data_IF_969693083989
#
_entry.id   IF_969693083989
#
_cell.length_a   1.000
_cell.length_b   1.000
_cell.length_c   1.000
_cell.angle_alpha   90.00
_cell.angle_beta   90.00
_cell.angle_gamma   90.00
#
_symmetry.space_group_name_H-M   'P 1'
#
loop_
_entity.id
_entity.type
_entity.pdbx_description
1 polymer ?
#
# COMPACT_ATOMS: atom_id res chain seq x y z
N UNK A 1 10.30 12.78 -0.47
CA UNK A 1 9.70 13.05 -1.63
C UNK A 1 9.29 12.01 -1.61
N UNK A 2 8.13 11.15 -0.92
CA UNK A 2 7.27 9.97 -0.94
C UNK A 2 7.88 8.90 -2.00
N UNK A 3 7.69 7.59 -1.80
CA UNK A 3 7.84 6.50 -2.37
C UNK A 3 8.15 5.29 -2.14
N UNK A 4 7.91 4.39 -2.74
CA UNK A 4 8.11 2.38 -2.49
C UNK A 4 9.76 2.37 -2.34
N UNK A 5 10.19 1.98 -1.22
CA UNK A 5 11.87 1.54 -1.21
C UNK A 5 11.30 -0.40 -1.26
N UNK A 6 12.16 -0.81 -1.99
CA UNK A 6 12.10 -1.79 -2.49
C UNK A 6 13.45 -2.18 -2.28
N UNK A 7 12.95 -4.11 -1.05
CA UNK A 7 14.53 -4.34 -0.88
C UNK A 7 14.79 -5.56 -1.29
N UNK A 8 15.72 -6.09 -2.27
CA UNK A 8 15.42 -7.38 -2.44
C UNK A 8 16.75 -8.26 -1.66
N UNK A 9 16.09 -9.23 -0.97
CA UNK A 9 17.23 -9.97 -0.68
C UNK A 9 18.09 -11.25 -0.95
N UNK A 10 17.98 -11.60 -2.25
CA UNK A 10 18.95 -11.89 -3.48
C UNK A 10 20.20 -11.24 -3.61
N UNK A 11 19.89 -9.98 -3.65
CA UNK A 11 20.83 -8.77 -4.20
C UNK A 11 21.51 -7.53 -3.38
N UNK A 12 21.14 -8.67 -1.68
CA UNK A 12 21.12 -7.44 -0.10
C UNK A 12 21.55 -5.82 -0.41
N UNK A 13 20.40 -5.23 -1.35
CA UNK A 13 20.06 -3.96 -1.44
C UNK A 13 19.32 -3.47 -1.94
N UNK A 14 18.61 -2.59 -1.61
CA UNK A 14 17.19 -1.36 -1.92
C UNK A 14 17.67 -0.65 -2.65
N UNK A 15 16.48 -0.20 -3.44
CA UNK A 15 15.97 0.99 -4.15
C UNK A 15 15.16 1.96 -3.57
N UNK A 16 14.33 3.02 -4.19
CA UNK A 16 13.26 3.60 -3.86
C UNK A 16 12.63 4.16 -5.60
N UNK A 17 11.06 3.45 -5.56
CA UNK A 17 10.61 3.94 -7.28
C UNK A 17 9.56 5.34 -6.47
N UNK A 18 9.45 6.09 -7.08
CA UNK A 18 8.15 6.85 -7.13
C UNK A 18 7.87 7.22 -8.13
N UNK A 19 6.21 7.72 -8.35
CA UNK A 19 5.28 8.00 -8.87
C UNK A 19 4.57 9.25 -8.72
N UNK A 20 5.38 10.25 -8.74
CA UNK A 20 4.35 11.99 -8.40
C UNK A 20 2.95 12.12 -8.22
N UNK A 21 2.63 11.32 -9.50
CA UNK A 21 0.62 11.60 -9.39
C UNK A 21 0.25 10.71 -8.34
N UNK A 22 0.69 9.35 -7.55
CA UNK A 22 -0.46 8.57 -7.66
C UNK A 22 0.32 8.51 -5.99
N UNK A 23 1.45 8.76 -5.53
CA UNK A 23 2.29 8.79 -3.81
C UNK A 23 1.93 9.93 -3.31
N UNK A 24 1.92 11.14 -3.71
CA UNK A 24 1.43 12.42 -2.91
C UNK A 24 0.15 12.51 -2.68
N UNK A 25 -0.16 12.99 -1.42
CA UNK A 25 -1.69 13.61 -1.05
C UNK A 25 -2.00 14.56 -1.87
N UNK A 26 -2.85 14.43 -2.33
CA UNK A 26 -4.00 15.17 -3.22
C UNK A 26 -4.71 16.28 -2.65
N UNK A 27 -4.55 17.13 -2.83
CA UNK A 27 -4.49 18.76 -2.36
C UNK A 27 -6.21 18.75 -2.14
N UNK A 28 -7.16 18.17 -2.74
CA UNK A 28 -8.48 18.47 -2.85
C UNK A 28 -9.22 16.83 -1.80
N UNK A 29 -8.02 16.30 -1.13
CA UNK A 29 -8.49 15.35 0.23
C UNK A 29 -7.77 15.64 1.47
N UNK A 30 -6.63 16.67 1.40
CA UNK A 30 -6.14 17.15 2.66
C UNK A 30 -6.99 17.29 3.58
N UNK A 31 -7.75 17.47 3.60
CA UNK A 31 -8.93 17.77 4.88
C UNK A 31 -9.70 16.76 5.03
N UNK A 32 -9.98 16.57 6.14
CA UNK A 32 -11.08 15.46 6.36
C UNK A 32 -10.94 15.52 8.14
N UNK A 33 -11.72 14.99 8.76
CA UNK A 33 -12.36 14.86 10.24
C UNK A 33 -12.43 13.98 10.72
N UNK A 34 -11.91 13.15 11.45
CA UNK A 34 -12.01 11.75 12.61
C UNK A 34 -12.42 12.54 13.47
N UNK A 35 -13.77 11.59 13.73
CA UNK A 35 -15.09 11.67 15.32
C UNK A 35 -14.71 13.61 15.62
N UNK A 36 -14.64 14.21 14.75
CA UNK A 36 -14.84 15.37 15.22
C UNK A 36 -13.25 16.31 15.54
N UNK A 37 -12.39 15.30 14.94
CA UNK A 37 -11.03 16.20 15.02
C UNK A 37 -10.44 16.71 13.52
N UNK A 38 -10.33 17.66 13.46
CA UNK A 38 -10.25 18.10 11.97
C UNK A 38 -8.68 18.00 11.79
N UNK A 39 -7.79 17.28 10.46
CA UNK A 39 -7.49 16.60 10.09
C UNK A 39 -6.20 17.46 9.02
N UNK A 40 -5.71 18.37 8.88
CA UNK A 40 -5.22 19.33 7.61
C UNK A 40 -3.97 19.53 7.27
N UNK A 41 -3.24 17.99 6.97
CA UNK A 41 -2.04 18.00 6.64
C UNK A 41 -2.06 16.95 5.37
N UNK A 42 -0.70 17.80 4.26
CA UNK A 42 -0.82 16.49 2.97
C UNK A 42 -0.07 15.42 3.57
N UNK A 43 -0.86 14.24 3.90
CA UNK A 43 -0.64 13.04 4.31
C UNK A 43 -0.11 12.26 3.04
N UNK A 44 1.28 11.91 2.48
CA UNK A 44 1.93 11.55 1.91
C UNK A 44 1.51 9.95 1.91
N UNK A 45 1.53 9.06 0.72
CA UNK A 45 1.95 7.19 0.62
C UNK A 45 2.12 6.69 2.02
N UNK A 46 1.33 6.08 2.75
CA UNK A 46 1.41 5.31 4.10
C UNK A 46 0.77 3.48 3.96
N UNK A 47 -0.46 3.85 3.19
CA UNK A 47 -0.73 2.44 2.80
C UNK A 47 -0.24 1.43 2.00
N UNK A 48 -0.11 0.17 1.71
CA UNK A 48 0.44 -0.92 1.16
C UNK A 48 -0.29 -2.30 1.44
N UNK A 49 -0.51 -3.00 0.36
CA UNK A 49 -1.47 -4.08 0.08
C UNK A 49 -0.43 -4.94 -1.18
N UNK A 50 -0.11 -6.30 -0.69
CA UNK A 50 -0.01 -7.27 -1.90
C UNK A 50 -1.28 -8.35 -2.17
N UNK A 51 -1.38 -8.32 -3.80
CA UNK A 51 -2.22 -9.12 -4.23
C UNK A 51 -1.88 -10.30 -4.20
N UNK A 52 -2.83 -11.35 -4.20
CA UNK A 52 -2.67 -12.67 -4.38
C UNK A 52 -1.49 -13.27 -5.32
N UNK A 53 -0.96 -14.51 -5.20
CA UNK A 53 0.16 -15.05 -5.75
C UNK A 53 -1.21 -15.91 -6.88
N UNK A 54 -1.83 -16.51 -6.31
CA UNK A 54 -3.01 -17.56 -6.93
C UNK A 54 -4.45 -16.72 -7.78
N UNK A 55 -4.47 -17.30 -8.32
CA UNK A 55 -6.22 -16.38 -8.67
C UNK A 55 -6.32 -17.42 -9.69
N UNK A 56 -7.58 -17.94 -9.50
CA UNK A 56 -8.84 -18.88 -10.18
C UNK A 56 -9.49 -18.04 -11.40
N UNK A 57 -9.50 -18.78 -12.44
CA UNK A 57 -9.78 -18.54 -13.83
C UNK A 57 -10.94 -19.72 -14.29
N UNK A 58 -11.83 -19.54 -14.26
CA UNK A 58 -12.87 -21.19 -14.47
C UNK A 58 -12.37 -22.15 -13.30
N UNK A 59 -11.70 -23.32 -14.34
CA UNK A 59 -10.71 -24.52 -13.06
C UNK A 59 -9.44 -24.55 -12.83
N UNK A 60 -9.27 -23.44 -13.72
CA UNK A 60 -7.50 -22.92 -14.49
C UNK A 60 -7.12 -22.62 -13.07
N UNK A 61 -6.36 -23.00 -12.20
CA UNK A 61 -5.34 -21.94 -11.43
C UNK A 61 -3.89 -21.09 -12.46
N UNK A 62 -4.04 -19.95 -11.94
CA UNK A 62 -3.13 -19.23 -12.71
C UNK A 62 -2.28 -18.15 -11.57
N UNK A 63 -0.95 -19.01 -11.37
CA UNK A 63 -0.08 -18.35 -10.76
C UNK A 63 0.72 -17.07 -11.12
N UNK A 64 0.67 -15.73 -10.50
CA UNK A 64 1.21 -14.35 -10.84
C UNK A 64 2.32 -14.45 -10.08
N UNK A 65 3.40 -14.33 -10.62
CA UNK A 65 4.95 -14.26 -9.66
C UNK A 65 5.46 -12.71 -10.07
N UNK A 66 4.20 -12.18 -10.47
CA UNK A 66 4.67 -10.65 -10.58
C UNK A 66 2.79 -9.64 -9.93
N UNK A 67 2.88 -10.44 -8.84
CA UNK A 67 1.66 -9.86 -8.21
C UNK A 67 1.77 -8.12 -8.35
N UNK A 68 0.49 -7.48 -7.97
CA UNK A 68 -0.25 -6.05 -7.72
C UNK A 68 -0.02 -5.61 -6.76
N UNK A 69 0.91 -4.67 -6.65
CA UNK A 69 0.94 -3.73 -5.15
C UNK A 69 -0.44 -2.82 -4.91
N UNK A 70 -0.90 -2.53 -4.09
CA UNK A 70 -1.78 -1.79 -3.95
C UNK A 70 -1.59 -0.98 -3.30
N UNK A 71 -1.51 0.41 -3.18
CA UNK A 71 -1.74 1.44 -2.19
C UNK A 71 -2.81 2.71 -2.40
N UNK A 72 -2.28 3.80 -1.44
CA UNK A 72 -2.81 5.12 -1.37
C UNK A 72 -2.18 5.84 -0.48
N UNK A 73 -1.91 7.09 -0.60
CA UNK A 73 -1.70 8.32 -0.18
C UNK A 73 -3.09 8.70 1.52
N UNK A 74 -2.74 8.57 2.80
CA UNK A 74 -3.37 9.17 3.37
C UNK A 74 -4.46 9.93 2.75
N UNK A 75 -3.91 11.26 2.56
CA UNK A 75 -4.77 12.33 1.95
C UNK A 75 -4.82 12.17 0.79
N UNK A 76 -5.59 10.97 0.54
CA UNK A 76 -5.88 11.39 -1.00
C UNK A 76 -7.55 9.73 -1.00
N UNK A 77 -8.30 10.15 -2.40
CA UNK A 77 -9.79 9.29 -2.39
C UNK A 77 -9.47 8.44 -3.18
N UNK A 78 -8.08 8.32 -3.86
CA UNK A 78 -7.88 7.09 -5.03
C UNK A 78 -7.15 5.87 -4.13
N UNK A 79 -7.44 5.22 -4.60
CA UNK A 79 -6.70 3.99 -5.02
C UNK A 79 -6.04 3.47 -6.02
N UNK A 80 -4.46 3.12 -5.98
CA UNK A 80 -3.80 2.65 -6.81
C UNK A 80 -3.00 1.31 -6.72
N UNK A 81 -2.57 1.09 -8.01
CA UNK A 81 -2.11 -0.35 -8.22
C UNK A 81 -0.57 0.02 -8.81
N UNK A 82 0.36 -0.83 -8.61
CA UNK A 82 1.83 -0.81 -9.43
C UNK A 82 2.21 -2.46 -9.61
N UNK A 83 2.51 -3.31 -10.65
CA UNK A 83 2.75 -4.16 -10.58
C UNK A 83 4.16 -4.62 -10.02
N UNK A 84 4.67 -5.24 -9.39
CA UNK A 84 5.81 -6.04 -8.72
C UNK A 84 6.82 -6.01 -9.54
N UNK A 85 6.62 -6.19 -10.67
CA UNK A 85 7.87 -6.78 -11.93
C UNK A 85 8.39 -4.73 -12.46
N UNK A 86 7.74 -3.87 -11.97
CA UNK A 86 8.46 -2.56 -12.06
C UNK A 86 9.01 -2.20 -10.66
N UNK A 87 8.57 -2.79 -9.83
CA UNK A 87 9.19 -2.35 -8.71
C UNK A 87 10.53 -2.88 -8.47
N UNK A 88 10.24 -4.34 -9.17
CA UNK A 88 11.61 -5.18 -8.84
C UNK A 88 12.49 -4.83 -9.73
N UNK A 89 12.49 -3.99 -11.13
CA UNK A 89 13.10 -3.35 -11.81
C UNK A 89 13.94 -1.90 -11.61
N UNK A 90 15.28 -2.26 -10.98
CA UNK A 90 15.97 -1.17 -10.34
C UNK A 90 16.61 -0.28 -11.34
N UNK A 91 16.16 -0.68 -12.38
CA UNK A 91 16.44 -0.39 -13.82
C UNK A 91 15.50 1.98 -13.57
N UNK A 92 14.45 2.02 -12.93
CA UNK A 92 13.39 2.69 -12.35
C UNK A 92 13.51 3.44 -11.53
N UNK A 93 14.92 2.88 -10.95
CA UNK A 93 15.49 4.05 -9.40
C UNK A 93 16.60 4.86 -10.74
N UNK A 94 16.52 4.69 -11.53
CA UNK A 94 17.45 5.60 -11.62
C UNK A 94 16.52 7.38 -11.81
N UNK A 95 16.93 8.73 -12.52
CA UNK A 95 16.52 9.78 -12.29
C UNK A 95 15.46 9.88 -10.98
N UNK A 96 16.57 9.56 -9.90
CA UNK A 96 15.62 9.80 -8.22
C UNK A 96 14.66 8.82 -8.38
N UNK A 97 14.20 8.35 -8.79
CA UNK A 97 13.55 6.76 -9.18
C UNK A 97 12.14 7.07 -9.29
N UNK A 98 12.03 8.39 -10.14
CA UNK A 98 10.72 8.57 -10.77
C UNK A 98 10.44 7.71 -12.25
N UNK A 99 9.20 7.01 -11.71
CA UNK A 99 8.52 5.79 -12.88
C UNK A 99 8.14 6.80 -13.55
N UNK A 100 8.31 7.16 -15.02
CA UNK A 100 7.41 7.29 -16.20
C UNK A 100 6.44 6.57 -16.81
N UNK A 101 5.85 5.53 -16.38
CA UNK A 101 5.25 4.66 -16.83
C UNK A 101 3.63 4.51 -16.07
N UNK A 102 2.95 3.47 -16.36
CA UNK A 102 1.90 3.92 -16.18
C UNK A 102 0.96 3.41 -14.63
N UNK A 103 0.39 3.60 -13.97
CA UNK A 103 0.25 3.03 -12.43
C UNK A 103 -1.45 2.66 -12.79
N UNK A 104 -2.28 1.74 -12.35
CA UNK A 104 -3.44 1.52 -12.45
C UNK A 104 -4.07 2.60 -11.61
N UNK A 105 -5.40 3.56 -11.62
CA UNK A 105 -6.01 4.35 -10.73
C UNK A 105 -7.81 3.23 -10.91
N UNK A 106 -7.62 2.64 -9.66
CA UNK A 106 -8.70 1.84 -9.28
C UNK A 106 -10.17 2.92 -8.81
N UNK A 107 -9.65 3.82 -8.73
CA UNK A 107 -10.84 5.22 -8.53
C UNK A 107 -10.88 5.30 -6.90
N UNK A 108 -12.53 5.98 -6.64
CA UNK A 108 -12.62 6.53 -5.77
C UNK A 108 -13.20 6.07 -4.65
N UNK A 109 -12.29 5.73 -3.07
CA UNK A 109 -12.81 5.22 -1.61
C UNK A 109 -13.75 6.85 -1.02
N UNK A 110 -14.61 5.99 -0.01
CA UNK A 110 -15.43 7.52 0.64
C UNK A 110 -14.63 8.39 1.89
N UNK A 111 -13.52 7.62 2.05
CA UNK A 111 -12.97 8.68 2.92
C UNK A 111 -11.13 8.07 2.60
N UNK A 112 -10.48 8.68 3.83
CA UNK A 112 -8.82 9.05 3.70
C UNK A 112 -8.94 7.38 4.56
N UNK A 113 -7.79 6.41 3.89
CA UNK A 113 -7.11 5.69 4.28
C UNK A 113 -5.55 5.43 4.43
N UNK A 114 -5.55 4.87 5.93
CA UNK A 114 -3.98 4.33 6.59
C UNK A 114 -3.63 2.63 6.85
N UNK A 115 -4.93 2.08 7.05
CA UNK A 115 -4.66 0.27 7.64
C UNK A 115 -5.24 -0.09 6.16
N UNK A 116 -4.57 -1.11 5.44
CA UNK A 116 -4.98 -1.76 4.46
C UNK A 116 -4.15 -2.85 4.01
N UNK A 117 -4.87 -4.03 4.05
CA UNK A 117 -4.44 -5.39 3.73
C UNK A 117 -5.44 -6.31 2.43
N UNK A 118 -3.95 -7.23 2.14
CA UNK A 118 -5.31 -7.84 1.20
C UNK A 118 -5.02 -9.25 1.89
N UNK A 119 -6.45 -10.34 1.28
CA UNK A 119 -6.32 -11.70 1.80
C UNK A 119 -6.19 -12.56 0.27
N UNK A 120 -5.80 -13.91 0.31
CA UNK A 120 -5.40 -14.85 -0.54
C UNK A 120 -6.33 -14.77 -1.72
N UNK A 121 -7.62 -14.42 -1.03
CA UNK A 121 -8.43 -14.24 -2.53
C UNK A 121 -8.68 -13.57 -3.05
N UNK A 122 -7.96 -12.12 -2.91
CA UNK A 122 -7.96 -10.93 -3.74
C UNK A 122 -8.96 -10.03 -3.13
N UNK A 123 -9.55 -10.04 -1.44
CA UNK A 123 -10.15 -9.42 -0.94
C UNK A 123 -9.39 -8.58 -0.24
N UNK A 124 -9.60 -6.99 -0.60
CA UNK A 124 -8.67 -5.91 -0.30
C UNK A 124 -9.88 -5.21 1.39
N UNK A 125 -9.16 -5.08 2.17
CA UNK A 125 -9.63 -4.60 3.66
C UNK A 125 -9.12 -3.26 3.54
N UNK A 126 -9.72 -2.42 4.11
CA UNK A 126 -8.98 -0.78 4.56
C UNK A 126 -9.51 0.25 5.42
N UNK A 127 -9.34 0.95 6.09
CA UNK A 127 -10.01 1.97 7.10
C UNK A 127 -10.09 3.03 5.98
N UNK A 128 -11.91 3.67 6.69
CA UNK A 128 -12.39 4.76 5.86
C UNK A 128 -11.93 5.62 7.11
N UNK A 129 -11.39 6.58 7.56
CA UNK A 129 -11.08 7.34 8.36
C UNK A 129 -11.74 8.12 9.40
N UNK A 130 -12.75 8.94 8.03
CA UNK A 130 -13.93 10.31 8.33
C UNK A 130 -15.20 9.74 8.31
N UNK A 131 -15.15 8.05 8.06
CA UNK A 131 -16.98 7.33 8.43
C UNK A 131 -16.28 6.63 9.83
N UNK A 132 -15.27 6.23 9.84
CA UNK A 132 -15.49 5.34 11.37
C UNK A 132 -15.69 4.23 10.74
N UNK A 133 -15.05 3.51 9.16
CA UNK A 133 -15.72 2.34 9.09
C UNK A 133 -14.44 1.76 8.52
N UNK A 134 -14.46 0.50 8.12
CA UNK A 134 -13.69 -0.79 7.49
C UNK A 134 -14.73 -0.69 6.56
N UNK A 135 -14.04 -0.89 5.32
CA UNK A 135 -14.70 -1.54 3.86
C UNK A 135 -14.11 -2.69 3.35
N UNK A 136 -14.29 -3.38 2.70
CA UNK A 136 -13.89 -3.85 1.70
C UNK A 136 -13.83 -3.85 0.15
N UNK A 137 -13.37 -4.49 -0.63
CA UNK A 137 -13.96 -4.41 -2.13
C UNK A 137 -12.97 -5.68 -2.73
N UNK A 138 -14.08 -6.73 -3.31
CA UNK A 138 -13.10 -7.70 -4.27
C UNK A 138 -13.05 -7.32 -5.71
N UNK A 139 -11.25 -7.44 -5.68
CA UNK A 139 -10.54 -7.03 -6.60
C UNK A 139 -11.32 -7.68 -8.09
N UNK A 140 -12.26 -8.45 -8.24
CA UNK A 140 -12.66 -9.21 -9.32
C UNK A 140 -14.09 -8.49 -9.53
N UNK A 141 -14.29 -7.34 -9.09
CA UNK A 141 -15.32 -6.82 -9.34
C UNK A 141 -15.02 -5.09 -9.49
N UNK A 142 -15.57 -4.70 -10.36
CA UNK A 142 -15.55 -2.84 -10.57
C UNK A 142 -15.61 -2.04 -9.20
N UNK A 143 -14.27 -1.22 -8.40
CA UNK A 143 -13.91 -0.64 -7.39
C UNK A 143 -15.42 0.09 -7.06
N UNK A 144 -15.77 0.90 -8.08
CA UNK A 144 -16.78 2.19 -7.80
C UNK A 144 -18.28 1.15 -7.28
N UNK A 145 -18.78 0.32 -7.52
CA UNK A 145 -19.71 -0.62 -6.91
C UNK A 145 -19.32 -1.89 -6.38
N UNK A 146 -18.05 -2.12 -6.17
CA UNK A 146 -18.09 -3.41 -5.72
C UNK A 146 -17.92 -3.22 -4.01
N UNK A 147 -17.55 -1.88 -3.91
CA UNK A 147 -16.54 -1.45 -2.16
C UNK A 147 -18.38 -1.84 -1.16
N UNK A 148 -17.50 -2.56 0.32
CA UNK A 148 -18.86 -3.05 0.94
C UNK A 148 -17.76 -2.26 2.66
N UNK A 149 -18.98 -1.18 3.28
CA UNK A 149 -18.43 -1.37 4.35
C UNK A 149 -18.89 -2.38 5.66
N UNK A 150 -17.98 -2.92 5.94
CA UNK A 150 -18.11 -4.68 7.11
C UNK A 150 -18.00 -4.09 8.55
N UNK A 151 -17.80 -3.06 8.89
CA UNK A 151 -17.93 -2.53 10.20
C UNK A 151 -17.55 -0.77 10.55
N UNK A 152 -18.55 -0.31 11.38
CA UNK A 152 -18.69 1.17 11.26
C UNK A 152 -18.65 1.66 12.86
N UNK A 153 -17.75 2.48 13.22
CA UNK A 153 -18.91 3.04 14.82
C UNK A 153 -17.77 3.65 15.26
N UNK A 154 -18.54 4.55 15.63
CA UNK A 154 -17.45 5.59 15.84
C UNK A 154 -16.97 5.68 17.68
N UNK A 155 -17.12 5.07 18.30
CA UNK A 155 -16.78 4.76 19.63
C UNK A 155 -15.39 3.77 19.41
N UNK A 156 -15.39 3.13 18.39
CA UNK A 156 -14.64 1.39 18.73
C UNK A 156 -13.57 2.10 17.39
N UNK A 157 -13.93 2.49 16.33
CA UNK A 157 -13.27 3.16 15.13
C UNK A 157 -13.01 4.00 14.95
N UNK A 158 -11.69 4.65 16.05
CA UNK A 158 -11.31 5.70 15.66
C UNK A 158 -10.32 5.96 14.56
N UNK A 159 -9.42 5.39 14.56
CA UNK A 159 -8.50 5.44 13.77
C UNK A 159 -7.79 3.74 13.32
N UNK A 160 -8.57 2.80 12.23
CA UNK A 160 -8.31 2.12 12.33
C UNK A 160 -7.03 1.41 11.80
N UNK A 161 -5.63 1.36 11.94
CA UNK A 161 -4.37 2.10 11.84
C UNK A 161 -3.76 0.14 11.12
N UNK A 162 -3.81 -0.48 11.34
CA UNK A 162 -2.80 -1.69 10.98
C UNK A 162 -3.78 -2.80 10.75
N UNK A 163 -4.02 -3.58 9.69
CA UNK A 163 -4.70 -4.83 9.61
C UNK A 163 -3.41 -6.15 9.37
N UNK A 164 -4.16 -7.31 10.24
CA UNK A 164 -3.31 -8.15 9.81
C UNK A 164 -4.80 -9.70 9.82
N UNK A 165 -4.15 -10.67 8.90
CA UNK A 165 -4.50 -11.79 8.37
C UNK A 165 -3.64 -12.96 9.32
N UNK A 166 -4.27 -13.86 9.65
CA UNK A 166 -4.27 -15.14 10.45
C UNK A 166 -4.27 -16.06 9.29
N UNK A 167 -3.63 -16.92 9.89
CA UNK A 167 -3.96 -18.71 9.10
C UNK A 167 -5.28 -19.46 9.35
N UNK A 168 -6.20 -18.47 10.21
CA UNK A 168 -7.34 -19.08 10.60
C UNK A 168 -8.75 -18.43 9.81
N UNK A 169 -8.17 -17.22 9.09
CA UNK A 169 -9.14 -16.62 8.34
C UNK A 169 -9.51 -15.38 9.24
N UNK A 170 -9.20 -14.71 10.37
CA UNK A 170 -9.28 -13.85 10.95
C UNK A 170 -8.60 -12.75 10.67
N UNK A 171 -9.37 -11.18 10.49
CA UNK A 171 -8.83 -10.19 9.96
C UNK A 171 -9.15 -9.24 11.87
N UNK A 172 -7.63 -9.45 12.36
CA UNK A 172 -6.86 -8.40 13.55
C UNK A 172 -6.72 -7.07 12.71
N UNK A 173 -7.46 -6.15 13.71
CA UNK A 173 -7.31 -5.24 13.01
C UNK A 173 -6.67 -4.06 14.78
N UNK A 174 -5.90 -3.37 14.60
CA UNK A 174 -4.91 -2.59 15.73
C UNK A 174 -5.49 -1.01 15.47
N UNK A 175 -7.22 -0.39 16.05
CA UNK A 175 -7.48 0.72 16.46
C UNK A 175 -6.49 1.49 17.04
N UNK A 176 -6.36 2.74 17.46
CA UNK A 176 -5.41 3.78 18.14
C UNK A 176 -6.61 5.03 17.83
N UNK A 177 -6.02 5.88 18.65
CA UNK A 177 -6.96 7.82 18.98
C UNK A 177 -5.49 8.57 18.27
N UNK A 178 -4.70 8.26 17.42
CA UNK A 178 -2.94 8.69 16.79
C UNK A 178 -3.88 10.14 16.83
N UNK A 179 -4.74 10.94 15.83
CA UNK A 179 -5.34 12.00 15.40
C UNK A 179 -5.44 13.09 16.97
N UNK A 180 -6.02 11.70 17.97
CA UNK A 180 -6.58 12.94 19.33
C UNK A 180 -4.89 13.86 19.80
N UNK A 181 -3.76 12.48 19.83
CA UNK A 181 -2.56 12.64 20.08
C UNK A 181 -1.63 13.31 19.80
N UNK A 182 -2.04 13.64 18.15
CA UNK A 182 -1.45 14.75 17.49
C UNK A 182 -1.93 16.18 17.50
N UNK A 183 -3.18 16.38 18.22
CA UNK A 183 -3.93 17.50 18.07
C UNK A 183 -4.25 17.89 19.29
N UNK A 184 -3.46 17.19 20.51
CA UNK A 184 -3.65 17.31 21.92
C UNK A 184 -5.06 17.14 22.45
N UNK A 185 -5.54 16.12 22.23
CA UNK A 185 -6.80 16.45 22.52
C UNK A 185 -7.21 14.56 23.04
N UNK A 186 -5.89 14.01 23.15
CA UNK A 186 -6.11 12.20 24.01
C UNK A 186 -6.27 12.56 25.32
N UNK A 187 -7.31 11.82 26.01
CA UNK A 187 -7.66 11.40 27.28
C UNK A 187 -6.93 10.47 27.27
N UNK A 188 -6.00 10.58 28.99
CA UNK A 188 -5.21 9.05 28.75
C UNK A 188 -6.76 8.65 29.99
N UNK A 189 -7.37 8.86 30.55
CA UNK A 189 -8.10 7.94 31.73
C UNK A 189 -9.29 7.16 30.57
N UNK A 190 -9.43 7.07 29.05
CA UNK A 190 -10.09 6.41 28.27
C UNK A 190 -9.13 5.11 27.42
N UNK A 191 -9.70 4.32 26.94
CA UNK A 191 -8.90 3.36 26.79
C UNK A 191 -8.95 3.70 25.45
N UNK A 192 -7.25 4.28 24.57
CA UNK A 192 -6.44 4.56 23.70
C UNK A 192 -6.15 3.37 22.38
N UNK A 193 -6.46 2.22 22.98
CA UNK A 193 -6.11 1.37 21.72
C UNK A 193 -6.87 0.06 21.88
N UNK A 194 -6.94 -0.74 21.10
CA UNK A 194 -7.85 -1.31 20.67
C UNK A 194 -7.27 -2.40 19.72
N UNK A 195 -7.28 -3.97 20.13
CA UNK A 195 -7.13 -4.73 19.20
C UNK A 195 -8.56 -5.08 18.76
N UNK A 196 -9.17 -5.12 17.56
CA UNK A 196 -10.37 -5.91 17.07
C UNK A 196 -10.58 -6.84 16.10
N UNK A 197 -11.12 -8.24 16.02
CA UNK A 197 -11.00 -9.83 15.41
C UNK A 197 -12.09 -9.57 14.57
N UNK A 198 -12.17 -10.12 13.53
CA UNK A 198 -13.40 -10.94 13.07
C UNK A 198 -12.96 -11.59 12.19
N UNK A 199 -13.35 -13.28 12.46
CA UNK A 199 -13.60 -14.16 10.88
C UNK A 199 -13.88 -13.66 9.87
N UNK A 200 -13.05 -13.53 8.79
CA UNK A 200 -13.62 -13.05 7.55
C UNK A 200 -13.29 -13.96 6.26
N UNK A 201 -12.61 -15.46 6.77
CA UNK A 201 -12.60 -16.32 5.75
C UNK A 201 -11.10 -16.15 4.71
N UNK A 202 -11.05 -15.27 4.46
CA UNK A 202 -9.87 -15.27 3.79
C UNK A 202 -8.76 -15.04 4.47
N UNK A 203 -7.14 -15.82 3.98
CA UNK A 203 -6.14 -16.07 4.74
C UNK A 203 -5.41 -15.11 4.12
N UNK A 204 -4.09 -14.84 4.71
CA UNK A 204 -2.85 -13.98 4.62
C UNK A 204 -2.23 -14.01 3.05
N UNK A 205 -2.25 -13.00 2.11
CA UNK A 205 -1.26 -13.47 0.87
C UNK A 205 -0.49 -14.07 0.51
N UNK A 206 -0.20 -14.67 2.00
CA UNK A 206 1.91 -15.30 1.77
C UNK A 206 1.16 -16.71 1.84
N UNK A 207 0.42 -17.32 2.07
CA UNK A 207 -0.61 -18.49 2.11
C UNK A 207 -0.86 -19.25 1.00
N UNK A 208 -0.09 -19.92 0.06
CA UNK A 208 -0.68 -20.34 -1.43
C UNK A 208 -1.04 -21.58 -1.43
N UNK A 209 -1.06 -22.65 0.12
CA UNK A 209 -1.02 -23.87 0.51
C UNK A 209 -2.78 -24.24 0.12
N UNK A 210 -3.41 -23.99 -0.64
CA UNK A 210 -4.55 -24.56 -1.07
C UNK A 210 -4.79 -25.06 -2.73
N UNK A 211 -2.86 -25.60 -2.85
CA UNK A 211 -2.48 -26.12 -4.06
C UNK A 211 -1.12 -26.89 -3.32
N UNK A 212 -1.40 -28.72 -3.41
CA UNK A 212 -0.23 -29.49 -3.25
C UNK A 212 0.04 -29.42 -4.75
N UNK A 213 1.03 -28.95 -5.24
CA UNK A 213 1.94 -29.54 -6.48
C UNK A 213 1.78 -30.53 -7.33
N UNK A 214 1.07 -31.62 -6.03
CA UNK A 214 1.73 -33.10 -6.35
C UNK A 214 0.40 -33.69 -7.04
N UNK A 215 -0.76 -32.72 -7.03
CA UNK A 215 -1.91 -33.85 -8.03
C UNK A 215 -2.13 -33.86 -9.49
N UNK A 216 -0.78 -33.09 -10.22
CA UNK A 216 -1.37 -33.62 -11.46
C UNK A 216 0.06 -34.12 -12.06
N UNK A 217 0.51 -34.33 -11.41
CA UNK A 217 1.47 -35.63 -11.71
C UNK A 217 0.95 -37.39 -11.51
N UNK A 218 -0.73 -37.67 -10.85
CA UNK A 218 -0.78 -38.53 -10.82
C UNK A 218 -2.27 -39.08 -11.98
N UNK A 219 -2.25 -38.05 -12.28
CA UNK A 219 -3.89 -38.57 -13.47
C UNK A 219 -3.43 -38.81 -14.63
N UNK A 220 -1.73 -39.17 -14.95
CA UNK A 220 -1.08 -39.93 -16.09
C UNK A 220 -0.46 -41.06 -15.95
N UNK A 221 -0.96 -42.37 -15.17
CA UNK A 221 -0.24 -43.38 -15.20
C UNK A 221 -0.84 -44.89 -14.00
N UNK A 222 -2.20 -45.18 -14.24
CA UNK A 222 -2.58 -46.21 -14.14
C UNK A 222 -2.13 -47.31 -14.45
N UNK A 223 -0.87 -48.13 -13.82
CA UNK A 223 -0.52 -49.28 -14.12
C UNK A 223 0.05 -50.22 -13.38
N UNK A 224 -0.34 -50.39 -11.90
CA UNK A 224 -0.25 -51.39 -11.42
C UNK A 224 1.33 -51.45 -10.65
N UNK A 225 1.87 -51.76 -9.58
CA UNK A 225 2.13 -53.15 -8.49
C UNK A 225 2.09 -52.50 -7.44
N UNK A 226 2.00 -53.41 -6.35
CA UNK A 226 2.46 -53.54 -4.83
C UNK A 226 4.13 -52.80 -4.36
N UNK A 227 4.67 -52.39 -3.61
CA UNK A 227 5.11 -52.78 -2.51
C UNK A 227 5.30 -51.90 -0.90
N UNK A 228 4.96 -52.22 0.23
CA UNK A 228 4.57 -51.41 1.43
C UNK A 228 6.39 -51.31 2.03
N UNK A 229 6.61 -49.92 2.40
CA UNK A 229 7.37 -49.67 3.06
C UNK A 229 7.18 -48.78 4.25
N UNK A 230 7.41 -48.91 5.64
CA UNK A 230 6.71 -47.79 6.57
C UNK A 230 7.96 -47.09 6.99
N UNK A 231 8.13 -45.62 6.82
CA UNK A 231 8.65 -44.48 7.50
C UNK A 231 8.36 -44.04 8.71
N UNK A 232 9.32 -44.17 9.98
CA UNK A 232 9.26 -43.74 11.60
C UNK A 232 9.25 -42.10 11.13
N UNK A 233 8.52 -41.75 12.26
CA UNK A 233 7.94 -40.31 12.66
C UNK A 233 8.96 -39.67 12.55
N UNK A 234 9.51 -38.53 12.20
CA UNK A 234 10.21 -37.24 12.47
C UNK A 234 9.94 -36.35 13.99
N UNK A 235 11.15 -36.74 14.41
CA UNK A 235 10.99 -35.40 14.89
C UNK A 235 11.11 -33.79 15.39
N UNK A 236 10.11 -33.76 15.51
CA UNK A 236 9.72 -32.07 15.50
C UNK A 236 10.53 -31.17 16.65
N UNK A 237 12.24 -31.54 16.62
CA UNK A 237 13.11 -30.92 17.10
C UNK A 237 12.90 -28.82 16.74
N UNK A 238 12.35 -28.48 17.74
CA UNK A 238 12.45 -27.03 18.24
C UNK A 238 13.44 -26.33 17.09
N UNK A 239 12.86 -25.73 16.01
CA UNK A 239 13.50 -24.88 15.15
C UNK A 239 13.48 -23.20 16.35
N UNK A 240 15.11 -22.92 17.06
CA UNK A 240 15.05 -22.02 17.78
C UNK A 240 15.88 -21.16 16.66
N UNK A 241 15.02 -20.25 15.51
CA UNK A 241 15.16 -19.15 15.35
C UNK A 241 16.02 -18.29 16.37
N UNK A 242 17.81 -17.95 16.03
CA UNK A 242 18.64 -17.18 16.79
C UNK A 242 18.51 -15.77 16.55
N UNK A 243 17.40 -15.12 15.94
CA UNK A 243 17.31 -13.54 16.14
C UNK A 243 16.38 -13.05 17.13
N UNK A 244 15.44 -13.76 17.93
CA UNK A 244 14.47 -13.60 18.67
C UNK A 244 15.16 -13.56 20.25
N UNK A 245 16.16 -12.46 20.74
CA UNK A 245 16.42 -11.96 21.77
C UNK A 245 16.89 -10.81 22.04
N UNK A 246 16.58 -9.72 22.23
CA UNK A 246 16.82 -8.44 22.23
C UNK A 246 17.69 -8.63 23.61
N UNK A 247 19.15 -8.02 23.33
CA UNK A 247 19.83 -7.74 24.30
C UNK A 247 19.92 -5.69 24.91
N UNK A 248 19.72 -5.38 25.96
CA UNK A 248 19.87 -4.23 26.68
C UNK A 248 20.38 -3.69 26.11
N UNK A 249 20.77 -2.91 25.48
CA UNK A 249 22.04 -1.94 25.55
C UNK A 249 22.47 -0.63 26.73
N UNK A 250 23.16 -0.46 27.05
CA UNK A 250 23.33 0.39 28.39
C UNK A 250 22.87 1.52 28.14
N UNK A 251 22.18 2.49 28.71
CA UNK A 251 21.70 3.82 29.14
C UNK A 251 23.48 4.52 28.42
N UNK A 252 22.91 6.02 28.50
CA UNK A 252 24.30 6.80 28.28
C UNK A 252 24.84 7.58 29.97
N UNK A 253 25.46 7.55 30.23
CA UNK A 253 25.92 7.90 31.48
C UNK A 253 25.90 9.84 31.33
N UNK A 254 25.06 10.39 32.48
CA UNK A 254 24.85 11.72 32.59
C UNK A 254 26.00 12.04 32.84
N UNK A 255 27.35 13.47 31.83
CA UNK A 255 27.60 14.25 32.53
C UNK A 255 27.58 15.42 31.80
N UNK A 256 27.73 16.81 32.59
CA UNK A 256 27.45 18.09 32.00
C UNK A 256 28.35 18.72 30.74
N UNK A 257 28.15 19.61 30.33
CA UNK A 257 28.29 20.89 30.05
C UNK A 257 26.91 21.57 29.63
N UNK A 258 27.29 22.96 30.14
CA UNK A 258 25.74 23.88 29.54
C UNK A 258 26.72 25.01 28.76
N UNK A 259 26.83 24.80 27.96
CA UNK A 259 27.26 26.11 27.08
C UNK A 259 25.71 27.13 26.63
N UNK A 260 25.66 28.42 27.15
CA UNK A 260 24.27 30.03 27.01
C UNK A 260 24.89 30.23 25.84
N UNK A 261 24.12 30.71 25.00
CA UNK A 261 23.87 31.95 24.01
C UNK A 261 24.74 32.07 22.80
N UNK A 262 24.03 32.25 22.03
CA UNK A 262 23.71 33.73 20.73
C UNK A 262 22.06 33.30 20.56
N UNK A 263 21.60 34.77 20.83
CA UNK A 263 20.49 35.19 19.98
C UNK A 263 19.88 35.40 18.60
N UNK A 264 19.09 34.78 18.14
CA UNK A 264 18.91 35.15 15.96
C UNK A 264 18.78 36.40 15.80
N UNK A 265 19.73 36.88 14.90
CA UNK A 265 18.98 38.24 14.72
C UNK A 265 17.71 38.28 14.05
N UNK A 266 16.69 39.47 14.14
CA UNK A 266 15.93 39.80 13.47
C UNK A 266 15.57 39.72 12.07
N UNK A 267 14.83 39.23 11.25
CA UNK A 267 14.35 38.58 9.89
C UNK A 267 13.83 40.27 9.29
N UNK A 268 13.80 40.74 7.81
CA UNK A 268 13.10 42.09 7.47
C UNK A 268 11.86 41.63 7.12
N UNK A 269 11.08 42.80 7.54
CA UNK A 269 9.87 42.96 6.98
C UNK A 269 9.82 42.64 5.87
N UNK A 270 8.25 42.17 5.49
CA UNK A 270 8.00 42.24 4.26
C UNK A 270 7.64 43.50 3.34
N UNK A 271 8.16 43.23 2.18
CA UNK A 271 7.90 44.59 1.31
C UNK A 271 5.94 44.33 0.94
N UNK A 272 5.40 45.68 0.69
CA UNK A 272 4.16 45.65 0.48
C UNK A 272 3.80 45.12 -1.06
N UNK A 273 2.91 44.53 -1.20
CA UNK A 273 2.11 43.75 -2.45
C UNK A 273 1.75 44.82 -3.06
N UNK A 274 1.49 45.11 -4.57
CA UNK A 274 0.73 46.05 -5.00
C UNK A 274 -0.35 45.70 -5.58
N UNK A 275 -1.31 46.68 -5.51
CA UNK A 275 -3.03 46.76 -5.56
C UNK A 275 -3.69 46.01 -7.04
N UNK A 276 -4.43 45.58 -7.25
CA UNK A 276 -4.84 44.82 -8.62
C UNK A 276 -4.97 45.65 -9.56
N UNK A 277 -4.86 46.34 -10.80
CA UNK A 277 -5.45 46.39 -11.99
C UNK A 277 -7.07 45.89 -12.18
N UNK A 278 -8.03 46.93 -12.64
CA UNK A 278 -9.11 46.86 -12.71
C UNK A 278 -9.40 46.10 -14.12
N UNK A 279 -10.60 45.17 -13.80
CA UNK A 279 -10.98 44.37 -15.76
C UNK A 279 -11.67 45.48 -16.51
N UNK A 280 -11.53 44.99 -17.91
CA UNK A 280 -12.59 45.68 -18.91
C UNK A 280 -13.71 44.72 -19.09
N UNK A 281 -15.03 45.88 -19.33
CA UNK A 281 -16.15 45.09 -19.61
C UNK A 281 -16.08 45.24 -20.78
N UNK A 282 -16.53 43.88 -21.73
CA UNK A 282 -17.27 43.53 -22.77
C UNK A 282 -17.19 43.95 -24.00
N UNK A 283 -17.27 43.28 -25.09
CA UNK A 283 -18.51 43.62 -26.03
C UNK A 283 -18.17 41.88 -27.20
N UNK A 284 -19.56 41.76 -27.34
CA UNK A 284 -20.27 41.39 -28.62
C UNK A 284 -19.35 40.35 -29.70
N UNK A 285 -20.68 39.65 -29.89
CA UNK A 285 -20.28 38.22 -30.61
C UNK A 285 -19.71 39.17 -32.58
N UNK A 286 -19.32 37.88 -33.14
CA UNK A 286 -18.87 37.08 -34.27
C UNK A 286 -18.65 36.10 -35.12
N UNK A 287 -19.57 35.59 -35.86
CA UNK A 287 -19.54 34.15 -36.47
C UNK A 287 -17.96 33.94 -37.06
N UNK A 288 -17.41 32.93 -37.70
CA UNK A 288 -17.47 31.96 -38.89
C UNK A 288 -16.66 30.77 -38.96
N UNK A 289 -17.47 30.35 -40.29
CA UNK A 289 -17.58 28.72 -40.06
C UNK A 289 -16.23 28.81 -41.32
N UNK A 290 -15.37 27.91 -41.03
CA UNK A 290 -14.55 26.55 -42.13
C UNK A 290 -14.51 25.35 -41.61
N UNK A 291 -14.18 23.79 -42.09
CA UNK A 291 -13.82 23.77 -42.91
C UNK A 291 -12.58 22.51 -42.94
N UNK A 292 -12.36 21.31 -42.64
CA UNK A 292 -11.77 20.27 -42.98
C UNK A 292 -10.46 20.26 -43.50
N UNK A 293 -9.43 19.23 -42.97
CA UNK A 293 -9.18 18.22 -43.78
C UNK A 293 -8.35 16.87 -43.19
N UNK A 294 -8.98 16.11 -42.82
CA UNK A 294 -8.11 14.38 -43.38
C UNK A 294 -6.93 14.39 -43.84
N UNK A 295 -6.09 13.88 -43.55
CA UNK A 295 -4.80 12.80 -44.12
C UNK A 295 -4.13 11.72 -43.35
N UNK A 296 -4.89 10.60 -44.09
CA UNK A 296 -4.19 9.24 -43.83
C UNK A 296 -2.65 8.57 -44.47
N UNK A 297 -2.02 7.51 -43.69
CA UNK A 297 -1.38 6.31 -44.71
C UNK A 297 -0.35 5.96 -43.62
N UNK A 298 -0.44 4.84 -42.89
CA UNK A 298 -0.16 3.47 -43.59
C UNK A 298 1.06 3.10 -43.49
N UNK A 299 1.56 2.20 -42.96
CA UNK A 299 3.08 1.40 -43.43
C UNK A 299 3.74 0.16 -42.64
N UNK A 300 2.54 -1.09 -42.16
CA UNK A 300 3.64 -2.22 -41.90
C UNK A 300 5.16 -3.03 -41.37
N UNK A 301 4.64 -4.06 -40.66
CA UNK A 301 5.27 -4.73 -39.65
C UNK A 301 6.94 -5.40 -40.17
N UNK A 302 7.98 -5.85 -39.20
CA UNK A 302 8.42 -7.51 -38.60
C UNK A 302 8.65 -7.40 -37.71
N UNK A 303 9.34 -9.33 -37.59
CA UNK A 303 9.23 -9.39 -36.07
C UNK A 303 10.69 -9.63 -35.81
N UNK A 304 10.82 -9.47 -34.38
CA UNK A 304 12.00 -10.85 -33.91
C UNK A 304 11.73 -11.68 -32.79
N UNK A 305 12.00 -13.28 -33.32
CA UNK A 305 12.15 -14.54 -32.34
C UNK A 305 13.56 -14.64 -31.45
N UNK A 306 13.37 -15.00 -30.41
CA UNK A 306 14.30 -15.70 -29.76
C UNK A 306 13.82 -15.24 -28.14
N UNK A 307 14.09 -16.00 -27.08
CA UNK A 307 14.61 -17.78 -26.48
C UNK A 307 13.95 -17.73 -25.45
N UNK A 308 13.66 -19.11 -25.78
CA UNK A 308 13.48 -20.25 -23.98
C UNK A 308 14.21 -19.45 -23.28
N UNK A 309 14.37 -19.75 -22.16
CA UNK A 309 15.09 -20.31 -20.84
C UNK A 309 14.41 -20.32 -19.66
N UNK A 310 14.71 -21.41 -19.11
CA UNK A 310 14.15 -22.00 -17.80
C UNK A 310 14.52 -20.84 -16.89
N UNK A 311 13.38 -20.16 -15.98
CA UNK A 311 13.88 -20.13 -14.60
C UNK A 311 13.03 -20.85 -13.47
N UNK A 312 13.82 -21.22 -12.74
CA UNK A 312 13.21 -21.91 -11.32
C UNK A 312 12.64 -20.66 -10.21
N UNK A 313 11.00 -21.16 -9.70
CA UNK A 313 10.99 -20.52 -8.98
C UNK A 313 11.66 -20.53 -7.81
N UNK A 314 11.55 -19.28 -6.87
CA UNK A 314 12.27 -19.03 -5.18
C UNK A 314 11.24 -17.91 -4.99
N UNK A 315 10.84 -18.13 -3.68
CA UNK A 315 9.48 -17.20 -3.18
C UNK A 315 10.56 -16.02 -2.44
N UNK A 316 9.90 -14.67 -2.70
CA UNK A 316 9.87 -13.60 -1.82
C UNK A 316 9.12 -13.36 -0.67
N UNK A 317 9.77 -13.52 0.60
CA UNK A 317 9.49 -12.88 1.11
C UNK A 317 9.36 -11.35 1.60
N UNK A 318 7.55 -11.07 1.81
CA UNK A 318 7.60 -9.25 1.83
C UNK A 318 7.30 -9.23 3.46
N UNK A 319 8.18 -8.51 4.12
CA UNK A 319 7.86 -7.91 5.01
C UNK A 319 7.84 -6.53 5.06
N UNK A 320 6.42 -6.23 5.41
CA UNK A 320 6.36 -4.55 5.00
C UNK A 320 6.15 -4.53 6.95
N UNK A 321 7.02 -3.05 6.74
CA UNK A 321 7.26 -2.38 8.12
C UNK A 321 7.18 -0.72 7.65
N UNK A 322 6.08 -0.78 8.23
CA UNK A 322 4.83 0.86 7.42
C UNK A 322 5.63 1.83 8.92
N UNK A 323 6.77 2.00 9.19
CA UNK A 323 6.64 3.52 10.66
C UNK A 323 6.78 4.39 9.89
N UNK A 324 5.23 5.04 10.26
CA UNK A 324 4.92 6.92 10.27
C UNK A 324 5.70 7.34 10.73
N UNK A 325 6.61 8.20 10.03
CA UNK A 325 7.35 8.94 10.02
C UNK A 325 6.89 10.45 9.91
N UNK A 326 6.19 10.57 11.17
CA UNK A 326 5.67 12.04 11.54
C UNK A 326 6.47 13.33 11.78
N UNK A 327 7.00 14.01 10.43
CA UNK A 327 8.17 15.17 10.67
C UNK A 327 6.91 16.53 11.69
N UNK A 328 7.72 16.85 12.40
CA UNK A 328 7.41 18.12 13.33
C UNK A 328 7.83 19.08 12.30
N UNK A 329 7.22 19.98 11.74
CA UNK A 329 7.76 21.35 11.54
C UNK A 329 7.20 22.28 12.36
N UNK A 330 8.53 22.69 13.13
CA UNK A 330 8.70 24.22 13.76
C UNK A 330 8.15 25.17 13.50
#
# INVERSE_FOLDING_TARGET
>A
FPGIIVYSVKQNRSWKIRHSQSMHADPNAVFFKVNGVGINAPLNLASIALGPKLSTNGDRVVINEDREVFYTPISSLHIYSINTSVLKNDHFAMDDGEYQGQVTDHGLKASQTVGMVMDNEGVLYYSLLGSNSIARWDIHTPFQTGQKIIAKDERYLEWPNSFALDKEGNLTILVNRLERFIYDKLDLKEPNFRLIASNVGGMNYLYDDSYSYNNQAESSSTSSTTESEELKPINTGLDQDPYLSPQPEPEPSANSEEEHSSEPSPEPEPSAEPEPSPEPSGSEASSSTAHSTTVSENGSTRPLTASSADRTTSGVIFGVVATITIFYGL
#
